data_IF_667455610399
#
_entry.id   IF_667455610399
#
_cell.length_a   1.000
_cell.length_b   1.000
_cell.length_c   1.000
_cell.angle_alpha   90.00
_cell.angle_beta   90.00
_cell.angle_gamma   90.00
#
_symmetry.space_group_name_H-M   'P 1'
#
loop_
_entity.id
_entity.type
_entity.pdbx_description
1 polymer ?
#
# COMPACT_ATOMS: atom_id res chain seq x y z
N UNK A 1 20.78 -27.43 5.72
CA UNK A 1 19.83 -26.82 6.48
C UNK A 1 20.02 -25.33 6.14
N UNK A 2 19.94 -24.52 5.51
CA UNK A 2 19.23 -23.36 5.11
C UNK A 2 17.94 -22.86 4.82
N UNK A 3 17.16 -23.09 5.72
CA UNK A 3 15.45 -22.51 5.63
C UNK A 3 15.32 -21.08 4.96
N UNK A 4 14.36 -20.54 4.44
CA UNK A 4 14.31 -18.93 3.95
C UNK A 4 13.85 -18.61 5.08
N UNK A 5 14.49 -17.41 5.32
CA UNK A 5 13.56 -16.33 5.95
C UNK A 5 13.87 -15.02 5.33
N UNK A 6 12.28 -14.92 5.18
CA UNK A 6 11.60 -14.19 4.21
C UNK A 6 10.34 -13.63 5.24
N UNK A 7 10.74 -12.84 6.47
CA UNK A 7 10.12 -13.07 7.87
C UNK A 7 9.36 -11.51 7.99
N UNK A 8 9.78 -10.52 7.35
CA UNK A 8 9.44 -9.60 7.54
C UNK A 8 8.20 -8.88 6.40
N UNK A 9 7.05 -8.82 6.57
CA UNK A 9 5.64 -8.10 6.17
C UNK A 9 5.70 -6.63 6.80
N UNK A 10 4.94 -5.73 5.36
CA UNK A 10 4.57 -4.43 6.29
C UNK A 10 3.06 -4.77 6.93
N UNK A 11 3.23 -4.05 8.56
CA UNK A 11 2.10 -3.88 9.39
C UNK A 11 2.55 -4.72 10.66
N UNK A 12 4.25 -4.87 10.35
CA UNK A 12 5.21 -5.58 11.70
C UNK A 12 5.58 -4.63 12.85
N UNK A 13 4.44 -5.00 13.86
CA UNK A 13 5.56 -4.21 15.17
C UNK A 13 6.58 -4.43 15.36
N UNK A 14 7.75 -3.33 15.26
CA UNK A 14 8.91 -3.87 15.15
C UNK A 14 9.58 -3.33 16.86
N UNK A 15 10.01 -4.05 17.75
CA UNK A 15 10.67 -4.15 18.26
C UNK A 15 12.39 -4.09 18.44
N UNK A 16 12.94 -3.02 19.56
CA UNK A 16 14.63 -3.11 19.86
C UNK A 16 14.95 -4.63 20.63
N UNK A 17 16.12 -4.88 20.66
CA UNK A 17 16.95 -6.32 21.26
C UNK A 17 16.59 -5.89 23.34
N UNK A 18 16.30 -4.52 23.54
CA UNK A 18 15.94 -3.83 24.60
C UNK A 18 14.40 -4.20 24.97
N UNK A 19 13.44 -4.79 24.08
CA UNK A 19 12.15 -5.07 24.06
C UNK A 19 11.45 -3.63 23.88
N UNK A 20 12.19 -2.54 23.93
CA UNK A 20 11.27 -1.48 23.23
C UNK A 20 10.70 -1.22 22.33
N UNK A 21 9.65 -0.66 22.11
CA UNK A 21 8.36 -0.21 20.56
C UNK A 21 9.48 0.78 19.94
N UNK A 22 9.58 0.13 18.51
CA UNK A 22 10.32 1.21 17.82
C UNK A 22 9.95 1.96 16.46
N UNK A 23 8.57 0.70 16.31
CA UNK A 23 7.68 1.71 15.41
C UNK A 23 7.11 0.48 14.82
N UNK A 24 6.47 0.71 13.00
CA UNK A 24 5.87 -0.60 12.68
C UNK A 24 6.27 -0.35 11.04
N UNK A 25 6.74 -1.52 10.16
CA UNK A 25 7.19 -1.93 9.40
C UNK A 25 6.43 -1.31 8.17
N UNK A 26 6.66 -0.38 7.49
CA UNK A 26 6.32 0.87 6.23
C UNK A 26 6.34 -0.05 4.91
N UNK A 27 7.52 -0.52 4.84
CA UNK A 27 7.80 -1.28 3.68
C UNK A 27 8.94 -1.97 3.67
N UNK A 28 9.03 -3.17 3.04
CA UNK A 28 10.00 -4.11 2.65
C UNK A 28 10.68 -3.76 1.30
N UNK A 29 11.76 -3.64 1.37
CA UNK A 29 12.91 -3.41 -0.02
C UNK A 29 13.67 -4.46 0.37
N UNK A 30 14.65 -4.67 -1.39
CA UNK A 30 15.62 -5.79 -1.01
C UNK A 30 16.55 -6.08 -0.30
N UNK A 31 17.19 -4.49 0.63
CA UNK A 31 18.49 -4.61 1.43
C UNK A 31 17.72 -4.57 2.63
N UNK A 32 16.66 -3.83 2.41
CA UNK A 32 16.15 -3.19 4.06
C UNK A 32 14.71 -3.11 4.43
N UNK A 33 14.47 -2.44 5.17
CA UNK A 33 12.71 -2.33 5.29
C UNK A 33 12.72 -0.65 6.16
N UNK A 34 11.37 -0.02 6.03
CA UNK A 34 11.62 1.07 6.27
C UNK A 34 10.42 1.03 7.43
N UNK A 35 10.42 1.71 8.62
CA UNK A 35 10.05 1.73 9.84
C UNK A 35 9.64 2.92 10.17
N UNK A 36 8.04 3.08 9.92
CA UNK A 36 7.39 3.98 10.45
C UNK A 36 7.46 4.26 11.80
N UNK A 37 7.28 5.17 12.67
CA UNK A 37 7.91 5.66 13.93
C UNK A 37 7.05 6.74 14.89
N UNK A 38 5.98 6.48 15.91
CA UNK A 38 5.47 7.67 16.56
C UNK A 38 6.59 9.23 16.34
N UNK A 39 5.65 10.02 15.81
CA UNK A 39 6.92 11.48 15.98
C UNK A 39 8.27 11.71 16.42
N UNK A 40 8.69 10.65 15.29
CA UNK A 40 10.20 10.24 14.75
C UNK A 40 9.96 10.09 13.18
N UNK A 41 10.73 10.48 12.53
CA UNK A 41 11.21 9.82 11.17
C UNK A 41 11.10 8.41 10.53
N UNK A 42 10.58 8.16 9.41
CA UNK A 42 10.79 6.92 8.83
C UNK A 42 12.37 6.47 9.11
N UNK A 43 12.50 4.99 9.30
CA UNK A 43 13.95 4.61 9.02
C UNK A 43 14.12 3.41 8.57
N UNK A 44 15.04 3.72 7.82
CA UNK A 44 15.51 2.05 6.86
C UNK A 44 16.48 1.10 7.61
N UNK A 45 16.09 0.06 8.22
CA UNK A 45 16.51 -0.85 8.91
C UNK A 45 17.43 -1.97 7.98
N UNK A 46 18.46 -1.98 8.02
CA UNK A 46 19.06 -3.72 7.06
C UNK A 46 18.47 -4.65 7.57
N UNK A 47 18.07 -5.66 7.18
CA UNK A 47 17.51 -7.14 6.85
C UNK A 47 18.20 -7.78 7.73
N UNK A 48 19.67 -8.12 7.99
CA UNK A 48 20.40 -8.24 8.67
C UNK A 48 20.39 -8.17 10.23
N UNK A 49 19.90 -6.92 10.41
CA UNK A 49 19.64 -6.43 11.89
C UNK A 49 18.07 -7.06 12.51
N UNK A 50 17.49 -8.22 11.77
CA UNK A 50 16.49 -8.87 12.40
C UNK A 50 17.07 -10.06 13.20
N UNK A 51 16.38 -10.00 14.36
CA UNK A 51 17.21 -11.49 15.38
C UNK A 51 16.27 -12.65 15.11
N UNK A 52 14.31 -12.11 15.18
CA UNK A 52 13.33 -12.99 14.81
C UNK A 52 12.34 -12.32 14.69
N UNK A 53 11.43 -13.22 14.08
CA UNK A 53 10.18 -12.67 13.37
C UNK A 53 8.98 -13.52 13.74
N UNK A 54 7.86 -13.29 14.11
CA UNK A 54 6.82 -13.53 15.02
C UNK A 54 5.69 -12.97 13.72
N UNK A 55 5.70 -13.86 12.84
CA UNK A 55 4.75 -13.76 12.10
C UNK A 55 3.09 -13.72 12.64
N UNK A 56 2.77 -14.96 12.84
CA UNK A 56 1.58 -14.76 13.49
C UNK A 56 1.03 -13.63 14.54
N UNK A 57 1.71 -12.96 15.13
CA UNK A 57 1.79 -12.19 15.93
C UNK A 57 2.23 -10.56 15.71
N UNK A 58 2.14 -10.43 14.44
CA UNK A 58 2.63 -8.76 13.68
C UNK A 58 3.55 -8.77 14.45
N UNK A 59 4.96 -9.40 15.14
CA UNK A 59 5.66 -8.72 15.40
C UNK A 59 7.13 -9.32 14.80
N UNK A 60 8.22 -7.97 15.01
CA UNK A 60 9.79 -8.22 14.78
C UNK A 60 10.13 -7.80 15.69
N UNK A 61 11.86 -8.26 15.96
CA UNK A 61 12.21 -7.94 17.11
C UNK A 61 13.85 -8.12 16.09
N UNK A 62 14.54 -6.90 16.93
CA UNK A 62 15.47 -6.53 15.74
C UNK A 62 17.17 -7.03 17.25
N UNK A 63 17.72 -7.65 16.17
CA UNK A 63 18.87 -7.94 17.04
C UNK A 63 20.26 -6.57 17.98
N UNK A 64 19.46 -5.25 17.21
CA UNK A 64 20.23 -3.86 17.70
C UNK A 64 18.78 -3.21 18.87
N UNK A 65 19.48 -1.91 19.96
CA UNK A 65 18.55 -1.62 20.84
C UNK A 65 17.89 -0.62 20.13
N UNK A 66 16.54 -0.07 20.38
CA UNK A 66 16.07 1.48 20.44
C UNK A 66 16.69 2.15 19.84
N UNK A 67 17.58 2.64 21.41
CA UNK A 67 18.61 3.37 21.37
C UNK A 67 19.67 3.47 19.84
N UNK A 68 20.04 2.31 19.61
CA UNK A 68 21.31 2.23 18.23
C UNK A 68 20.19 2.54 17.20
N UNK A 69 18.78 1.99 16.64
CA UNK A 69 18.06 2.10 15.72
C UNK A 69 17.84 3.86 15.56
N UNK A 70 17.78 4.54 16.42
CA UNK A 70 17.42 6.23 16.61
C UNK A 70 18.66 6.94 16.50
N UNK A 71 20.03 6.06 16.95
CA UNK A 71 21.22 6.71 16.29
C UNK A 71 21.63 6.81 14.17
N UNK A 72 21.18 5.42 13.80
CA UNK A 72 21.42 5.07 12.23
C UNK A 72 20.24 5.98 11.77
N UNK A 73 19.01 6.38 12.36
CA UNK A 73 18.67 7.67 11.39
C UNK A 73 19.60 9.04 11.04
N UNK A 74 20.56 9.26 12.18
CA UNK A 74 21.02 10.49 12.43
C UNK A 74 22.00 9.98 11.28
N UNK A 75 23.04 9.32 11.14
CA UNK A 75 23.75 8.94 9.83
C UNK A 75 23.44 8.65 8.55
N UNK A 76 22.57 8.49 7.95
CA UNK A 76 21.91 8.43 6.89
C UNK A 76 21.32 9.87 5.76
N UNK A 77 22.13 11.16 6.43
CA UNK A 77 21.58 11.62 6.06
C UNK A 77 21.63 12.11 4.28
N UNK A 78 20.93 12.39 3.26
CA UNK A 78 21.60 12.13 2.53
C UNK A 78 22.40 13.49 1.47
N UNK A 79 23.29 13.67 1.84
CA UNK A 79 23.98 14.87 0.77
C UNK A 79 23.20 15.50 -0.18
N UNK A 80 23.17 15.92 -0.64
CA UNK A 80 22.27 16.91 -1.16
C UNK A 80 23.11 16.81 -2.57
N UNK A 81 21.96 16.19 -4.08
CA UNK A 81 22.55 16.31 -4.95
C UNK A 81 21.81 17.82 -5.95
N UNK A 82 23.07 18.59 -6.20
CA UNK A 82 22.97 19.86 -6.91
C UNK A 82 21.62 19.76 -7.72
N UNK A 83 20.74 21.33 -7.59
CA UNK A 83 19.46 21.64 -8.70
C UNK A 83 19.66 21.44 -10.07
N UNK A 84 19.49 20.49 -10.85
CA UNK A 84 18.95 20.54 -12.03
C UNK A 84 17.50 19.84 -12.78
N UNK A 85 17.34 21.01 -13.79
CA UNK A 85 16.09 20.97 -14.68
C UNK A 85 15.01 20.10 -14.56
N UNK A 86 13.74 20.69 -13.98
CA UNK A 86 12.30 19.88 -14.17
C UNK A 86 11.84 19.36 -15.83
N UNK A 87 11.95 18.54 -16.29
CA UNK A 87 10.97 19.08 -17.16
C UNK A 87 9.64 18.78 -17.51
N UNK A 88 9.14 20.24 -18.02
CA UNK A 88 7.54 20.47 -18.23
C UNK A 88 7.11 19.58 -19.22
N UNK A 89 6.45 18.50 -18.48
CA UNK A 89 5.43 18.03 -19.35
C UNK A 89 4.36 17.82 -18.60
N UNK A 90 3.35 17.85 -18.81
CA UNK A 90 1.85 17.86 -18.02
C UNK A 90 1.33 16.92 -18.87
N UNK A 91 1.47 15.33 -18.63
CA UNK A 91 1.10 14.24 -19.26
C UNK A 91 0.19 13.60 -17.83
N UNK A 92 -1.14 12.83 -17.94
CA UNK A 92 -1.90 12.86 -17.58
C UNK A 92 -1.61 11.50 -16.59
N UNK A 93 -1.25 11.42 -15.09
CA UNK A 93 -0.43 10.30 -14.32
C UNK A 93 -1.78 9.05 -13.69
N UNK A 94 -2.80 9.14 -14.53
CA UNK A 94 -3.74 8.42 -14.21
C UNK A 94 -3.93 7.43 -15.39
N UNK A 95 -3.46 7.47 -16.75
CA UNK A 95 -3.71 7.13 -17.71
C UNK A 95 -2.12 6.45 -18.20
N UNK A 96 -2.25 4.82 -17.06
CA UNK A 96 -0.47 4.59 -17.80
C UNK A 96 -0.27 3.10 -16.79
N UNK A 97 -1.11 2.98 -15.61
CA UNK A 97 -0.67 2.30 -14.73
C UNK A 97 -1.38 0.92 -15.20
N UNK A 98 -0.03 -0.23 -14.91
CA UNK A 98 -0.37 -1.13 -15.48
C UNK A 98 -0.36 -2.67 -14.75
N UNK A 99 -1.02 -3.83 -14.77
CA UNK A 99 -0.89 -4.55 -13.76
C UNK A 99 0.15 -5.39 -13.53
N UNK A 100 1.54 -5.68 -14.36
CA UNK A 100 2.70 -5.31 -14.32
C UNK A 100 3.47 -4.23 -13.06
N UNK A 101 2.57 -3.34 -12.72
CA UNK A 101 2.96 -2.67 -11.32
C UNK A 101 2.39 -2.75 -9.93
N UNK A 102 1.39 -4.09 -10.40
CA UNK A 102 1.11 -4.43 -9.11
C UNK A 102 1.24 -5.95 -9.17
N UNK A 103 1.93 -6.53 -9.94
CA UNK A 103 2.07 -8.17 -10.06
C UNK A 103 3.30 -8.58 -9.20
N UNK A 104 3.18 -9.13 -8.53
CA UNK A 104 4.08 -10.56 -7.09
C UNK A 104 4.46 -11.29 -8.18
N UNK A 105 5.71 -11.45 -8.62
CA UNK A 105 6.55 -12.57 -8.81
C UNK A 105 6.86 -13.87 -8.59
N UNK A 106 6.67 -14.24 -7.23
CA UNK A 106 6.28 -15.26 -6.73
C UNK A 106 5.48 -15.73 -7.07
N UNK A 107 5.65 -17.02 -6.95
CA UNK A 107 3.98 -17.52 -7.05
C UNK A 107 3.98 -18.86 -6.40
N UNK A 108 2.58 -18.40 -5.45
CA UNK A 108 2.28 -19.67 -4.36
C UNK A 108 1.23 -20.67 -5.18
N UNK A 109 1.69 -21.50 -5.38
CA UNK A 109 1.10 -22.36 -7.29
C UNK A 109 0.50 -23.59 -6.67
N UNK A 110 -0.28 -24.26 -6.51
CA UNK A 110 -0.45 -26.25 -6.42
C UNK A 110 -0.88 -26.29 -7.53
N UNK A 111 -0.52 -28.33 -8.08
CA UNK A 111 -0.98 -29.23 -9.44
C UNK A 111 -2.13 -29.43 -9.20
N UNK A 112 -2.60 -29.52 -10.52
CA UNK A 112 -4.47 -29.85 -10.27
C UNK A 112 -4.20 -31.69 -9.50
N UNK A 113 -3.60 -32.27 -9.85
CA UNK A 113 -3.39 -33.58 -8.93
C UNK A 113 -2.60 -33.95 -7.68
N UNK A 114 -2.81 -32.48 -6.49
CA UNK A 114 -2.21 -32.65 -5.37
C UNK A 114 -3.77 -32.68 -4.56
N UNK A 115 -3.38 -33.44 -3.31
CA UNK A 115 -4.58 -33.74 -2.72
C UNK A 115 -5.37 -32.57 -2.06
N UNK A 116 -6.51 -32.53 -1.93
CA UNK A 116 -7.01 -31.10 -1.19
C UNK A 116 -6.57 -31.43 0.27
N UNK A 117 -5.91 -32.08 1.32
CA UNK A 117 -5.58 -32.21 2.23
C UNK A 117 -4.19 -31.15 2.63
N UNK A 118 -3.27 -31.54 1.53
CA UNK A 118 -2.19 -30.73 1.03
C UNK A 118 -2.34 -29.32 0.80
N UNK A 119 -3.27 -28.90 0.31
CA UNK A 119 -3.75 -27.59 -0.32
C UNK A 119 -4.98 -26.81 0.83
N UNK A 120 -5.78 -27.97 1.61
CA UNK A 120 -5.91 -27.19 2.85
C UNK A 120 -5.03 -26.74 4.26
N UNK A 121 -3.95 -27.43 4.32
CA UNK A 121 -2.84 -27.14 5.28
C UNK A 121 -2.04 -25.80 4.76
N UNK A 122 -1.82 -25.61 3.50
CA UNK A 122 -1.07 -24.49 2.84
C UNK A 122 -2.09 -23.20 2.85
N UNK A 123 -3.38 -23.26 2.68
CA UNK A 123 -4.42 -22.34 2.73
C UNK A 123 -4.37 -22.02 4.40
N UNK A 124 -4.77 -23.00 5.11
CA UNK A 124 -4.68 -22.73 6.44
C UNK A 124 -3.70 -21.88 7.36
N UNK A 125 -2.20 -22.13 6.88
CA UNK A 125 -1.67 -21.85 7.66
C UNK A 125 -1.19 -20.36 7.27
N UNK A 126 -1.33 -19.47 5.29
CA UNK A 126 -0.91 -18.87 5.05
C UNK A 126 -2.24 -17.53 5.07
N UNK A 127 -3.04 -17.33 6.01
CA UNK A 127 -3.98 -16.62 6.23
C UNK A 127 -4.61 -16.39 3.83
N UNK A 128 -4.51 -17.44 3.02
CA UNK A 128 -4.94 -16.85 1.84
C UNK A 128 -6.47 -17.80 1.88
N UNK A 129 -6.87 -17.13 1.06
CA UNK A 129 -8.12 -17.57 0.32
C UNK A 129 -8.68 -18.07 -0.69
N UNK A 130 -7.50 -18.31 -1.50
CA UNK A 130 -7.46 -19.06 -2.81
C UNK A 130 -5.67 -19.93 -3.05
N UNK A 131 -5.60 -20.28 -3.92
CA UNK A 131 -4.55 -20.91 -4.24
C UNK A 131 -4.86 -20.80 -6.25
N UNK A 132 -3.58 -20.67 -7.24
CA UNK A 132 -3.76 -20.67 -8.81
C UNK A 132 -3.23 -22.46 -9.02
N UNK A 133 -4.18 -22.73 -9.68
CA UNK A 133 -3.77 -24.18 -9.76
C UNK A 133 -2.91 -23.99 -11.28
N UNK A 134 -1.94 -24.28 -11.29
CA UNK A 134 -1.22 -25.10 -12.87
C UNK A 134 -0.83 -26.05 -13.20
N UNK A 135 -1.05 -26.30 -13.92
CA UNK A 135 -0.31 -27.79 -15.55
C UNK A 135 0.52 -27.43 -16.13
N UNK A 136 2.00 -27.58 -15.93
CA UNK A 136 2.95 -27.33 -16.33
C UNK A 136 3.02 -25.43 -15.93
N UNK A 137 3.17 -24.65 -17.04
CA UNK A 137 3.32 -23.70 -16.41
C UNK A 137 1.95 -22.70 -16.97
N UNK A 138 0.67 -23.38 -17.00
CA UNK A 138 -0.46 -22.43 -17.27
C UNK A 138 -1.50 -22.68 -16.45
N UNK A 139 -1.80 -21.68 -15.96
CA UNK A 139 -2.80 -21.99 -15.01
C UNK A 139 -4.29 -22.51 -15.22
N UNK A 140 -4.74 -23.86 -14.67
CA UNK A 140 -5.71 -24.04 -15.03
C UNK A 140 -6.78 -24.41 -14.38
N UNK A 141 -6.79 -23.58 -12.78
CA UNK A 141 -8.11 -23.27 -12.21
C UNK A 141 -7.71 -22.51 -10.76
N UNK A 142 -8.51 -22.48 -10.19
CA UNK A 142 -8.14 -21.73 -9.04
C UNK A 142 -8.96 -22.82 -7.88
N UNK A 143 -8.16 -23.24 -6.50
CA UNK A 143 -9.24 -23.32 -5.53
C UNK A 143 -9.23 -22.44 -4.54
N UNK A 144 -10.83 -22.32 -3.95
CA UNK A 144 -10.76 -21.89 -3.25
C UNK A 144 -11.04 -22.24 -1.53
N UNK A 145 -10.73 -22.04 -0.70
CA UNK A 145 -10.30 -22.15 0.80
C UNK A 145 -12.17 -22.52 1.18
N UNK A 146 -12.69 -21.91 0.73
CA UNK A 146 -14.60 -22.05 0.98
C UNK A 146 -15.01 -23.49 0.67
N UNK A 147 -14.36 -24.12 -0.73
CA UNK A 147 -14.90 -25.24 -1.41
C UNK A 147 -14.12 -26.33 -0.79
N UNK A 148 -13.08 -26.38 -0.16
CA UNK A 148 -12.18 -27.38 0.80
C UNK A 148 -12.47 -27.52 1.91
N UNK A 149 -12.91 -26.60 2.68
CA UNK A 149 -12.62 -26.29 4.10
C UNK A 149 -13.24 -27.24 4.57
N UNK A 150 -14.64 -27.98 4.18
CA UNK A 150 -15.66 -28.93 4.61
C UNK A 150 -14.85 -30.63 4.25
N UNK A 151 -14.32 -30.79 3.34
CA UNK A 151 -13.48 -31.93 3.08
C UNK A 151 -12.27 -32.50 3.91
N UNK A 152 -13.24 -33.78 4.53
CA UNK A 152 -12.12 -34.56 5.42
C UNK A 152 -12.26 -36.06 4.96
N UNK A 153 -11.69 -36.76 5.46
CA UNK A 153 -11.71 -38.58 5.27
C UNK A 153 -11.16 -38.48 4.08
N UNK A 154 -11.54 -39.73 3.44
CA UNK A 154 -11.29 -39.91 1.87
C UNK A 154 -11.39 -38.80 0.71
N UNK A 155 -12.46 -37.79 0.99
CA UNK A 155 -12.50 -36.64 -0.01
C UNK A 155 -11.44 -36.16 0.22
N UNK A 156 -10.55 -35.73 1.32
CA UNK A 156 -9.26 -35.18 1.48
C UNK A 156 -8.30 -35.13 1.01
N UNK A 157 -8.72 -36.46 0.28
CA UNK A 157 -7.01 -37.01 -0.48
C UNK A 157 -7.53 -37.13 -1.86
N UNK A 158 -8.74 -36.74 -2.13
CA UNK A 158 -8.86 -36.81 -3.94
C UNK A 158 -8.18 -35.52 -3.91
N UNK A 159 -7.88 -35.60 -5.62
CA UNK A 159 -7.30 -34.61 -6.30
C UNK A 159 -8.19 -32.99 -6.41
N UNK A 160 -7.22 -31.93 -6.33
CA UNK A 160 -7.83 -30.55 -6.05
C UNK A 160 -8.59 -30.34 -7.59
N UNK A 161 -8.23 -31.13 -8.62
CA UNK A 161 -8.42 -30.76 -9.90
C UNK A 161 -10.28 -30.81 -10.44
N UNK A 162 -10.72 -31.47 -8.98
CA UNK A 162 -12.10 -31.94 -8.58
C UNK A 162 -12.52 -30.83 -8.46
N UNK A 163 -12.38 -30.23 -7.76
CA UNK A 163 -13.06 -28.82 -6.83
C UNK A 163 -12.19 -27.22 -7.07
N UNK A 164 -11.56 -27.54 -8.19
CA UNK A 164 -11.13 -26.12 -8.50
C UNK A 164 -12.50 -26.11 -9.64
N UNK A 165 -12.29 -24.23 -9.38
CA UNK A 165 -13.11 -23.67 -10.48
C UNK A 165 -12.21 -23.31 -11.86
N UNK A 166 -12.80 -23.59 -13.10
CA UNK A 166 -12.01 -23.72 -13.72
C UNK A 166 -12.01 -22.50 -15.19
N UNK A 167 -13.31 -22.04 -14.29
CA UNK A 167 -13.24 -20.79 -15.33
C UNK A 167 -12.82 -19.68 -14.32
N UNK A 168 -12.61 -18.75 -14.68
CA UNK A 168 -11.64 -17.57 -13.88
C UNK A 168 -11.02 -16.60 -14.94
N UNK A 169 -11.06 -15.61 -14.44
CA UNK A 169 -10.00 -14.53 -15.24
C UNK A 169 -9.13 -14.70 -14.81
N UNK A 170 -8.26 -13.86 -15.91
CA UNK A 170 -6.70 -13.76 -15.87
C UNK A 170 -6.22 -12.58 -16.97
N UNK A 171 -5.43 -12.04 -16.40
CA UNK A 171 -4.49 -10.85 -16.44
C UNK A 171 -3.63 -11.09 -17.65
N UNK A 172 -2.91 -10.05 -18.28
CA UNK A 172 -1.87 -9.69 -18.43
C UNK A 172 -0.85 -8.33 -18.32
N UNK A 173 0.10 -8.33 -18.22
CA UNK A 173 1.18 -7.67 -17.46
C UNK A 173 1.05 -6.41 -18.56
N UNK A 174 0.42 -6.52 -19.57
CA UNK A 174 0.24 -5.07 -20.65
C UNK A 174 -1.16 -4.23 -20.32
N UNK A 175 -1.81 -5.09 -19.70
CA UNK A 175 -3.29 -4.45 -19.67
C UNK A 175 -2.54 -3.21 -18.73
N UNK A 176 -3.75 -2.76 -18.73
CA UNK A 176 -4.34 -1.14 -17.59
C UNK A 176 -5.10 -1.87 -16.46
N UNK A 177 -5.05 -0.91 -15.46
CA UNK A 177 -5.77 -1.54 -14.05
C UNK A 177 -7.17 -0.69 -14.75
N UNK A 178 -7.76 -0.09 -15.70
CA UNK A 178 -9.11 0.24 -16.16
C UNK A 178 -9.62 -1.05 -16.77
N UNK A 179 -8.82 -1.55 -17.71
CA UNK A 179 -9.15 -2.57 -18.46
C UNK A 179 -8.99 -3.66 -17.67
N UNK A 180 -8.35 -3.95 -16.53
CA UNK A 180 -8.45 -5.11 -16.11
C UNK A 180 -9.65 -5.09 -15.34
N UNK A 181 -9.54 -4.05 -14.34
CA UNK A 181 -11.50 -4.23 -13.43
C UNK A 181 -12.07 -4.10 -14.62
N UNK A 182 -12.37 -3.49 -16.05
CA UNK A 182 -13.46 -3.85 -16.54
C UNK A 182 -13.60 -5.51 -16.97
N UNK A 183 -12.61 -6.03 -17.45
CA UNK A 183 -12.72 -7.65 -17.51
C UNK A 183 -12.96 -7.97 -16.54
N UNK A 184 -12.60 -7.67 -14.98
CA UNK A 184 -13.29 -8.60 -13.87
C UNK A 184 -14.41 -8.22 -13.34
N UNK A 185 -14.91 -7.35 -14.12
CA UNK A 185 -16.73 -7.16 -13.70
C UNK A 185 -17.35 -7.89 -14.45
N UNK A 186 -16.76 -8.62 -15.82
CA UNK A 186 -17.46 -9.56 -16.26
C UNK A 186 -17.66 -11.25 -15.38
N UNK A 187 -16.98 -11.38 -14.43
CA UNK A 187 -16.36 -12.35 -13.35
C UNK A 187 -17.30 -12.08 -12.35
N UNK A 188 -17.47 -10.92 -11.96
CA UNK A 188 -18.37 -10.31 -10.60
C UNK A 188 -18.66 -11.35 -9.37
N UNK A 189 -19.64 -12.18 -9.77
CA UNK A 189 -19.79 -13.52 -9.23
C UNK A 189 -18.85 -14.74 -8.93
N UNK A 190 -18.35 -14.82 -9.91
CA UNK A 190 -17.08 -15.95 -9.47
C UNK A 190 -16.07 -15.38 -8.58
N UNK A 191 -15.41 -14.17 -9.11
CA UNK A 191 -15.17 -13.88 -8.29
C UNK A 191 -14.73 -13.76 -6.68
N UNK A 192 -15.98 -13.71 -6.55
CA UNK A 192 -16.12 -14.46 -4.63
C UNK A 192 -15.03 -15.60 -3.96
N UNK A 193 -14.20 -15.10 -3.00
CA UNK A 193 -13.29 -15.62 -2.14
C UNK A 193 -12.04 -16.02 -2.72
N UNK A 194 -12.21 -15.13 -3.96
CA UNK A 194 -10.21 -15.00 -4.58
C UNK A 194 -10.00 -14.19 -4.53
N UNK A 195 -8.56 -14.11 -3.50
CA UNK A 195 -8.08 -12.87 -2.88
C UNK A 195 -6.40 -12.50 -4.28
N UNK A 196 -6.44 -13.69 -4.73
CA UNK A 196 -5.12 -13.51 -5.94
C UNK A 196 -6.00 -13.85 -7.50
N UNK A 197 -5.42 -13.11 -8.04
CA UNK A 197 -5.31 -13.38 -9.98
C UNK A 197 -4.39 -13.39 -10.45
N UNK A 198 -4.20 -14.69 -11.91
CA UNK A 198 -3.32 -15.08 -12.39
C UNK A 198 -2.38 -13.86 -13.26
N UNK A 199 -1.49 -13.60 -13.53
CA UNK A 199 -1.40 -12.53 -14.38
C UNK A 199 -0.51 -13.88 -15.36
N UNK A 200 -0.49 -13.78 -16.51
CA UNK A 200 -0.33 -14.09 -17.76
C UNK A 200 0.67 -13.57 -18.89
N UNK A 201 1.40 -14.56 -19.43
CA UNK A 201 2.02 -13.80 -20.84
C UNK A 201 1.12 -14.06 -22.35
N UNK A 202 1.28 -13.78 -23.41
CA UNK A 202 1.09 -14.17 -24.65
C UNK A 202 0.59 -15.25 -24.91
N UNK A 203 1.56 -16.30 -24.32
CA UNK A 203 1.53 -18.28 -24.46
C UNK A 203 0.58 -18.12 -23.30
N UNK A 204 0.28 -17.93 -22.47
CA UNK A 204 -1.06 -18.13 -21.60
C UNK A 204 -0.24 -18.64 -20.59
N UNK A 205 1.10 -18.53 -20.17
CA UNK A 205 2.03 -19.32 -19.15
C UNK A 205 1.93 -18.06 -17.76
N UNK A 206 1.61 -18.33 -16.80
CA UNK A 206 1.74 -17.81 -15.28
C UNK A 206 3.05 -17.25 -15.13
N UNK A 207 3.18 -15.94 -15.20
CA UNK A 207 4.32 -14.69 -15.09
C UNK A 207 3.94 -14.31 -13.35
N UNK A 208 3.06 -14.08 -13.24
CA UNK A 208 2.61 -13.16 -11.66
C UNK A 208 1.89 -13.78 -11.07
N UNK A 209 1.64 -12.94 -10.07
CA UNK A 209 -0.05 -12.94 -9.05
C UNK A 209 -0.18 -11.60 -8.98
N UNK A 210 -1.51 -11.36 -8.95
CA UNK A 210 -2.04 -9.78 -8.06
C UNK A 210 -2.97 -10.44 -7.05
N UNK A 211 -3.11 -9.56 -6.42
CA UNK A 211 -3.91 -9.09 -5.10
C UNK A 211 -5.15 -8.50 -5.68
N UNK A 212 -6.07 -9.78 -5.24
CA UNK A 212 -7.82 -8.35 -6.25
C UNK A 212 -8.08 -7.54 -5.41
N UNK A 213 -7.52 -7.64 -4.19
CA UNK A 213 -7.65 -5.93 -3.52
C UNK A 213 -6.88 -4.63 -3.96
N UNK A 214 -5.62 -5.03 -4.46
CA UNK A 214 -4.39 -4.43 -5.12
C UNK A 214 -5.51 -3.45 -6.48
N UNK A 215 -5.80 -4.41 -6.90
CA UNK A 215 -6.78 -3.32 -8.28
C UNK A 215 -7.60 -2.67 -7.95
N UNK A 216 -8.79 -3.19 -7.22
CA UNK A 216 -9.38 -2.36 -6.56
C UNK A 216 -9.16 -0.97 -6.09
N UNK A 217 -8.53 -0.93 -5.08
CA UNK A 217 -7.86 0.16 -4.73
C UNK A 217 -7.05 1.03 -5.80
N UNK A 218 -6.46 0.34 -6.85
CA UNK A 218 -5.48 0.96 -7.73
C UNK A 218 -6.74 1.76 -8.54
N UNK A 219 -7.70 1.94 -8.32
CA UNK A 219 -9.06 2.25 -9.42
C UNK A 219 -9.67 3.41 -8.31
N UNK A 220 -10.05 2.81 -6.95
CA UNK A 220 -10.61 4.03 -5.99
C UNK A 220 -9.40 5.36 -5.79
N UNK A 221 -7.96 5.06 -6.12
CA UNK A 221 -6.98 6.26 -6.06
C UNK A 221 -6.83 6.75 -7.28
N UNK A 222 -7.18 6.50 -8.68
CA UNK A 222 -7.23 6.59 -9.81
C UNK A 222 -8.49 7.98 -9.95
N UNK A 223 -9.03 8.00 -9.25
CA UNK A 223 -10.73 9.07 -8.99
C UNK A 223 -10.32 9.68 -8.10
N UNK A 224 -9.99 9.59 -7.27
CA UNK A 224 -9.41 10.87 -5.92
C UNK A 224 -8.16 11.61 -6.54
N UNK A 225 -7.02 11.24 -7.48
CA UNK A 225 -5.96 11.80 -7.87
C UNK A 225 -6.62 13.16 -8.84
N UNK A 226 -7.57 12.56 -9.72
CA UNK A 226 -8.32 13.42 -10.94
C UNK A 226 -8.76 14.49 -9.69
N UNK A 227 -9.58 13.87 -8.74
CA UNK A 227 -10.42 14.95 -8.07
C UNK A 227 -9.53 16.22 -7.23
N UNK A 228 -8.04 15.56 -6.74
CA UNK A 228 -7.61 16.70 -5.96
C UNK A 228 -6.83 17.24 -6.98
N UNK A 229 -5.96 16.78 -8.32
CA UNK A 229 -5.23 17.53 -9.00
C UNK A 229 -6.24 18.49 -9.98
N UNK A 230 -7.81 18.73 -9.43
CA UNK A 230 -8.54 19.94 -10.06
C UNK A 230 -8.60 21.08 -8.63
N UNK A 231 -8.26 20.80 -7.85
CA UNK A 231 -7.74 21.88 -6.64
C UNK A 231 -7.27 22.69 -6.82
N UNK A 232 -6.49 22.79 -7.46
CA UNK A 232 -5.46 24.24 -8.10
C UNK A 232 -4.44 25.06 -6.60
N UNK A 233 -4.54 23.90 -5.58
CA UNK A 233 -3.66 23.86 -4.38
C UNK A 233 -2.32 24.30 -4.35
N UNK A 234 -2.06 25.46 -3.86
CA UNK A 234 -0.85 26.18 -4.18
C UNK A 234 -0.51 26.47 -2.83
N UNK A 235 1.15 26.35 -2.42
CA UNK A 235 1.99 27.24 -1.33
C UNK A 235 1.62 28.69 -1.79
N UNK A 236 1.34 29.32 -0.87
CA UNK A 236 1.01 30.60 -0.60
C UNK A 236 -0.79 31.55 -0.74
N UNK A 237 -1.13 30.40 -1.23
CA UNK A 237 -2.72 30.71 -1.62
C UNK A 237 -3.13 31.18 0.15
N UNK A 238 -4.37 32.26 -0.18
CA UNK A 238 -5.12 32.88 1.30
C UNK A 238 -5.83 31.25 1.48
N UNK A 239 -6.13 31.31 3.12
CA UNK A 239 -7.14 30.24 3.43
C UNK A 239 -7.97 30.87 4.54
N UNK A 240 -9.41 30.90 4.31
CA UNK A 240 -10.25 31.11 4.78
C UNK A 240 -11.68 30.25 4.88
N UNK A 241 -12.04 30.49 6.54
CA UNK A 241 -12.97 29.49 6.85
C UNK A 241 -14.45 29.77 6.49
N UNK A 242 -15.75 29.10 6.77
CA UNK A 242 -16.55 28.80 5.79
C UNK A 242 -17.64 30.07 6.28
N UNK A 243 -17.47 30.68 7.04
CA UNK A 243 -18.00 32.41 7.31
C UNK A 243 -16.87 33.17 6.83
N UNK A 244 -15.88 33.30 5.68
CA UNK A 244 -15.12 34.11 5.12
C UNK A 244 -14.35 35.01 5.62
N UNK A 245 -14.12 34.53 7.16
CA UNK A 245 -13.07 34.96 7.34
C UNK A 245 -11.63 34.80 7.42
N UNK A 246 -10.62 35.12 7.09
CA UNK A 246 -9.72 35.09 6.45
C UNK A 246 -8.68 34.02 8.25
N UNK A 247 -7.60 32.54 7.65
CA UNK A 247 -7.64 31.73 8.66
C UNK A 247 -5.93 31.95 8.72
N UNK A 248 -5.32 31.65 7.40
CA UNK A 248 -3.88 32.06 7.06
C UNK A 248 -3.88 31.82 5.52
N UNK A 249 -2.45 30.95 5.49
CA UNK A 249 -1.52 31.08 4.41
C UNK A 249 -1.89 29.46 4.02
N UNK A 250 -1.65 29.02 2.75
CA UNK A 250 -0.85 27.17 2.98
C UNK A 250 0.19 27.84 2.79
N UNK A 251 1.05 27.35 3.64
CA UNK A 251 2.93 27.29 3.47
C UNK A 251 3.43 26.22 3.22
N UNK A 252 2.78 24.34 3.25
CA UNK A 252 3.04 23.21 2.79
C UNK A 252 2.26 22.30 2.19
N UNK A 253 2.02 21.93 0.87
CA UNK A 253 1.39 20.67 0.66
C UNK A 253 1.74 19.42 1.13
N UNK A 254 1.33 18.41 1.93
CA UNK A 254 1.86 17.58 2.18
C UNK A 254 1.25 16.35 0.81
N UNK A 255 2.36 15.76 0.40
CA UNK A 255 1.84 15.03 -0.62
C UNK A 255 2.17 13.33 0.19
N UNK A 256 1.36 12.69 -0.47
CA UNK A 256 1.80 10.88 -0.25
C UNK A 256 3.12 10.99 -1.22
N UNK A 257 3.84 10.30 -0.72
CA UNK A 257 5.18 9.84 -1.59
C UNK A 257 4.79 8.72 -2.25
N UNK A 258 3.83 8.19 -2.21
CA UNK A 258 3.89 6.52 -2.89
C UNK A 258 2.50 7.38 -3.92
N UNK A 259 2.03 7.79 -3.62
CA UNK A 259 0.96 8.27 -4.76
C UNK A 259 0.66 10.03 -5.48
N UNK A 260 1.77 10.54 -4.86
CA UNK A 260 2.06 11.88 -5.35
C UNK A 260 0.31 12.77 -4.85
N UNK A 261 -0.67 12.58 -4.08
CA UNK A 261 -1.66 12.50 -3.74
C UNK A 261 -1.45 14.14 -2.27
N UNK A 262 -2.92 14.64 -2.23
CA UNK A 262 -2.53 15.77 -1.16
C UNK A 262 -3.26 14.72 0.06
N UNK A 263 -2.09 14.27 0.76
CA UNK A 263 -2.57 13.81 1.94
C UNK A 263 -2.61 14.82 2.86
N UNK A 264 -2.39 16.03 2.82
CA UNK A 264 -2.65 17.10 3.53
C UNK A 264 -2.10 18.68 3.17
N UNK A 265 -2.54 19.48 3.79
CA UNK A 265 -1.92 20.79 3.91
C UNK A 265 -1.50 21.89 5.44
N UNK A 266 -0.23 22.54 5.54
CA UNK A 266 -0.27 23.24 6.72
C UNK A 266 -0.57 24.80 6.48
N UNK A 267 -1.39 25.18 6.88
CA UNK A 267 -1.65 26.30 7.29
C UNK A 267 -0.70 27.56 8.42
N UNK A 268 0.01 28.03 7.91
CA UNK A 268 0.65 29.33 8.71
C UNK A 268 -0.22 30.09 9.44
N UNK A 269 -0.27 30.51 10.25
CA UNK A 269 -1.53 31.57 11.22
C UNK A 269 -0.30 32.45 12.56
N UNK A 270 -1.34 33.04 12.77
CA UNK A 270 -1.33 34.10 14.05
C UNK A 270 -0.06 35.40 13.66
N UNK A 271 0.41 35.82 14.39
CA UNK A 271 1.14 36.93 14.91
C UNK A 271 2.27 36.41 13.86
N UNK A 272 2.68 37.04 12.66
CA UNK A 272 4.19 36.81 11.97
C UNK A 272 4.06 35.06 11.45
N UNK A 273 2.99 34.45 11.12
CA UNK A 273 3.19 33.14 10.67
C UNK A 273 3.86 32.13 11.61
N UNK A 274 3.71 32.13 12.71
CA UNK A 274 4.81 30.99 13.97
C UNK A 274 3.96 30.10 14.24
N UNK A 275 2.69 29.99 13.63
CA UNK A 275 1.65 29.06 13.97
C UNK A 275 1.21 28.41 12.88
N UNK A 276 1.60 27.04 12.97
CA UNK A 276 0.77 26.11 11.64
C UNK A 276 -0.09 25.14 12.17
N UNK A 277 -1.11 24.52 11.43
CA UNK A 277 -1.99 23.55 11.59
C UNK A 277 -1.60 22.41 10.17
N UNK A 278 -2.00 21.50 10.39
CA UNK A 278 -2.47 20.79 9.55
C UNK A 278 -3.78 20.29 9.24
N UNK A 279 -4.28 20.20 8.27
CA UNK A 279 -5.22 19.73 7.76
C UNK A 279 -5.68 19.24 6.43
N UNK A 280 -6.43 18.05 6.90
CA UNK A 280 -6.64 17.13 5.55
C UNK A 280 -7.49 17.57 4.35
N UNK A 281 -7.54 17.50 3.55
CA UNK A 281 -7.83 17.62 1.96
C UNK A 281 -9.65 17.49 2.35
N UNK A 282 -10.31 16.78 3.16
CA UNK A 282 -11.74 16.88 4.09
C UNK A 282 -12.18 18.27 4.05
N UNK A 283 -11.59 18.74 4.63
CA UNK A 283 -12.32 20.52 5.03
C UNK A 283 -12.10 21.49 4.18
N UNK A 284 -11.70 20.68 2.67
CA UNK A 284 -11.71 22.58 1.91
C UNK A 284 -13.57 22.14 1.45
N UNK A 285 -13.92 23.16 1.11
CA UNK A 285 -15.27 23.90 0.54
C UNK A 285 -15.42 23.28 -1.09
N UNK A 286 -14.12 24.39 -1.44
CA UNK A 286 -13.83 24.91 -2.26
C UNK A 286 -12.79 26.04 -2.67
N UNK A 287 -12.00 25.46 -3.91
CA UNK A 287 -10.66 26.53 -4.14
C UNK A 287 -11.02 27.38 -5.24
N UNK A 288 -10.56 29.32 -5.25
CA UNK A 288 -11.01 30.05 -6.30
C UNK A 288 -9.83 30.71 -6.10
N UNK A 289 -9.53 31.35 -7.36
CA UNK A 289 -8.57 31.60 -7.47
C UNK A 289 -7.09 31.14 -6.60
N UNK A 290 -6.29 32.41 -5.82
CA UNK A 290 -5.84 31.95 -4.84
C UNK A 290 -6.51 31.85 -3.53
N UNK A 291 -7.31 31.06 -3.62
CA UNK A 291 -8.07 31.17 -1.82
C UNK A 291 -8.73 29.97 -1.95
N UNK A 292 -8.25 29.32 -0.71
CA UNK A 292 -9.18 28.10 -0.23
C UNK A 292 -9.74 28.43 0.59
N UNK A 293 -10.99 27.93 0.60
CA UNK A 293 -12.15 27.95 1.24
C UNK A 293 -12.55 26.95 2.10
N UNK A 294 -12.90 27.00 3.45
CA UNK A 294 -12.55 25.60 4.15
C UNK A 294 -14.00 25.45 4.82
N UNK A 295 -14.63 24.15 5.01
CA UNK A 295 -16.13 24.14 5.46
C UNK A 295 -16.12 24.15 6.70
N UNK A 296 -15.11 24.75 7.55
CA UNK A 296 -14.56 24.89 8.98
C UNK A 296 -14.90 26.05 8.97
N UNK A 297 -15.28 27.27 10.30
CA UNK A 297 -15.12 28.27 10.36
C UNK A 297 -13.83 28.64 11.24
N UNK A 298 -13.40 29.86 11.73
CA UNK A 298 -12.36 30.22 12.71
C UNK A 298 -12.38 29.82 13.65
N UNK A 299 -13.83 29.38 14.87
CA UNK A 299 -14.09 28.64 15.97
C UNK A 299 -13.02 27.47 15.92
N UNK A 300 -13.82 26.48 14.97
CA UNK A 300 -13.34 24.76 14.48
C UNK A 300 -11.79 25.07 14.71
N UNK A 301 -11.53 25.75 13.34
CA UNK A 301 -9.91 26.20 13.07
C UNK A 301 -8.81 26.40 14.39
N UNK A 302 -9.39 27.17 15.35
CA UNK A 302 -8.51 27.80 16.47
C UNK A 302 -8.66 26.57 17.37
N UNK A 303 -9.55 25.27 17.51
CA UNK A 303 -9.30 24.54 17.90
C UNK A 303 -8.62 22.86 17.83
N UNK A 304 -8.17 22.85 16.61
CA UNK A 304 -7.10 22.09 15.93
C UNK A 304 -5.64 22.66 16.78
N UNK A 305 -4.73 21.06 17.05
CA UNK A 305 -3.28 21.19 17.60
C UNK A 305 -2.97 22.24 16.51
N UNK A 306 -1.93 23.15 17.31
CA UNK A 306 -0.61 23.68 16.78
C UNK A 306 0.63 22.59 16.25
N UNK A 307 1.00 22.65 15.05
CA UNK A 307 2.52 21.94 14.85
C UNK A 307 3.48 22.96 14.88
N UNK A 308 4.52 22.09 15.09
CA UNK A 308 5.63 22.82 15.48
C UNK A 308 6.79 23.06 14.06
N UNK A 309 6.97 24.36 13.82
CA UNK A 309 7.56 24.69 12.81
C UNK A 309 8.90 24.15 12.28
N UNK A 310 9.08 23.28 11.58
CA UNK A 310 10.25 22.59 11.31
C UNK A 310 11.22 24.11 10.58
N UNK A 311 12.12 24.43 11.82
CA UNK A 311 13.27 25.13 11.45
C UNK A 311 14.43 24.91 10.25
#
# INVERSE_FOLDING_TARGET
MSSERLWVQPGMNVFGADGEYVGQVKQVRERDFVVSRPRHRDIAIPRDAVREALTSEQRLELGISSKEVDQMGRENEPTNPTAGHLPSGQETIAEGRRVADLMIQTLDVVSPDQAVRTVQTRLGGEARLSLIVVEGERPVGIVRWREIMGLAGEDAERPVREFMVREFPHLTPSQTITEALAHLNEFEDQLSGIDYLPVVDEEGRLVGEIPAMALAHAEQRAVVVEEAADLGLRSGMTVVGAAGKKLGTVSELIRDTMTGELAGFVVAHGLLGRKHKRLTPEVIDRVEGDTVVLKIDAREFNLLADIEAQS
#
